data_IF_912235307790
#
_entry.id   IF_912235307790
#
_cell.length_a   1.000
_cell.length_b   1.000
_cell.length_c   1.000
_cell.angle_alpha   90.00
_cell.angle_beta   90.00
_cell.angle_gamma   90.00
#
_symmetry.space_group_name_H-M   'P 1'
#
loop_
_entity.id
_entity.type
_entity.pdbx_description
1 polymer ?
#
# COMPACT_ATOMS: atom_id res chain seq x y z
N UNK A 1 -1.14 19.90 -18.96
CA UNK A 1 -0.69 20.16 -17.42
C UNK A 1 -0.85 18.88 -16.46
N UNK A 2 0.18 17.84 -16.74
CA UNK A 2 0.50 16.81 -16.60
C UNK A 2 -0.08 16.76 -14.64
N UNK A 3 -0.78 15.96 -14.09
CA UNK A 3 -1.01 15.78 -12.78
C UNK A 3 0.33 15.79 -12.20
N UNK A 4 0.52 16.53 -10.66
CA UNK A 4 1.71 16.72 -10.24
C UNK A 4 2.01 15.57 -9.80
N UNK A 5 3.03 15.02 -10.05
CA UNK A 5 3.35 13.38 -9.22
C UNK A 5 4.02 13.41 -8.28
N UNK A 6 3.80 14.69 -7.46
CA UNK A 6 4.63 14.82 -6.10
C UNK A 6 3.82 14.53 -5.35
N UNK A 7 4.13 13.50 -4.05
CA UNK A 7 3.56 13.86 -2.89
C UNK A 7 3.65 15.24 -2.41
N UNK A 8 2.35 15.50 -2.01
CA UNK A 8 1.98 16.81 -2.16
C UNK A 8 2.98 17.88 -0.91
N UNK A 9 3.92 16.93 -0.38
CA UNK A 9 4.32 17.13 1.40
C UNK A 9 5.56 16.99 1.15
N UNK A 10 6.49 17.03 0.04
CA UNK A 10 8.23 17.17 -0.23
C UNK A 10 9.00 15.99 0.15
N UNK A 11 8.52 14.76 -0.99
CA UNK A 11 9.28 13.96 -1.37
C UNK A 11 10.20 14.17 -2.03
N UNK A 12 11.46 13.97 -1.78
CA UNK A 12 12.66 14.10 -3.02
C UNK A 12 12.67 13.06 -3.97
N UNK A 13 11.53 11.75 -3.81
CA UNK A 13 11.62 10.89 -4.67
C UNK A 13 10.31 10.93 -5.69
N UNK A 14 10.90 10.23 -7.03
CA UNK A 14 9.84 10.43 -7.92
C UNK A 14 8.22 9.20 -7.26
N UNK A 15 7.28 9.76 -7.81
CA UNK A 15 6.26 9.11 -7.16
C UNK A 15 5.69 8.45 -8.16
N UNK A 16 5.76 7.30 -7.35
CA UNK A 16 5.22 5.96 -8.10
C UNK A 16 4.38 5.24 -7.36
N UNK A 17 3.88 4.09 -7.69
CA UNK A 17 2.68 3.28 -7.39
C UNK A 17 4.03 2.22 -5.73
N UNK A 18 5.36 1.90 -5.39
CA UNK A 18 5.82 1.63 -4.75
C UNK A 18 6.61 2.40 -3.65
N UNK A 19 6.38 4.01 -3.92
CA UNK A 19 6.77 4.94 -3.06
C UNK A 19 5.29 5.68 -2.17
N UNK A 20 4.38 5.31 -3.04
CA UNK A 20 3.34 5.89 -2.08
C UNK A 20 2.67 4.47 -1.16
N UNK A 21 2.75 3.66 -1.95
CA UNK A 21 2.62 1.83 -0.97
C UNK A 21 3.11 1.55 0.22
N UNK A 22 4.34 2.36 -0.10
CA UNK A 22 5.09 1.32 0.75
C UNK A 22 6.65 1.90 1.67
N UNK A 23 7.01 2.99 0.67
CA UNK A 23 7.81 3.98 1.25
C UNK A 23 8.15 5.24 1.69
N UNK A 24 6.76 6.14 1.22
CA UNK A 24 6.10 7.40 1.63
C UNK A 24 5.93 7.66 2.84
N UNK A 25 6.91 8.62 3.93
CA UNK A 25 6.75 8.68 4.97
C UNK A 25 5.42 9.22 5.71
N UNK A 26 5.06 10.28 4.77
CA UNK A 26 3.63 11.18 5.45
C UNK A 26 2.58 9.52 5.34
N UNK A 27 2.33 8.54 4.58
CA UNK A 27 1.29 7.92 4.48
C UNK A 27 1.90 6.84 5.55
N UNK A 28 2.75 6.67 6.34
CA UNK A 28 3.20 5.86 7.09
C UNK A 28 2.25 5.24 7.91
N UNK A 29 1.78 6.54 8.78
CA UNK A 29 0.26 6.31 10.23
C UNK A 29 -1.47 5.35 9.47
N UNK A 30 -1.11 5.91 8.23
CA UNK A 30 -2.24 5.31 7.19
C UNK A 30 -1.71 3.80 6.92
N UNK A 31 -0.93 3.40 6.68
CA UNK A 31 -0.23 2.14 6.36
C UNK A 31 -0.19 1.45 7.41
N UNK A 32 -0.21 1.80 8.89
CA UNK A 32 -0.11 0.76 9.70
C UNK A 32 -1.17 -0.27 9.82
N UNK A 33 -2.31 -0.23 9.33
CA UNK A 33 -3.32 -1.22 9.37
C UNK A 33 -3.02 -2.18 8.47
N UNK A 34 -2.49 -1.83 7.15
CA UNK A 34 -1.80 -3.08 5.91
C UNK A 34 -1.02 -3.53 6.48
N UNK A 35 0.01 -2.69 7.25
CA UNK A 35 1.17 -3.52 7.92
C UNK A 35 0.82 -4.60 8.91
N UNK A 36 -0.11 -4.48 10.01
CA UNK A 36 -0.97 -5.49 10.84
C UNK A 36 -1.37 -6.02 10.58
N UNK A 37 -2.28 -6.07 9.43
CA UNK A 37 -3.14 -6.90 8.57
C UNK A 37 -2.08 -7.91 7.91
N UNK A 38 -1.07 -7.46 7.00
CA UNK A 38 -0.21 -8.24 6.46
C UNK A 38 0.59 -9.52 7.62
N UNK A 39 1.23 -8.76 8.30
CA UNK A 39 2.13 -9.13 9.63
C UNK A 39 0.83 -10.46 10.40
N UNK A 40 -0.28 -10.23 10.61
CA UNK A 40 -1.18 -11.57 10.72
C UNK A 40 -0.93 -12.48 10.44
N UNK A 41 -0.97 -12.83 8.79
CA UNK A 41 -0.75 -13.83 7.91
C UNK A 41 0.68 -13.77 7.61
N UNK A 42 1.29 -13.98 8.07
CA UNK A 42 3.19 -13.77 7.66
C UNK A 42 3.31 -13.26 6.57
N UNK A 43 2.85 -12.28 5.91
CA UNK A 43 3.33 -11.94 4.78
C UNK A 43 4.14 -10.33 4.68
N UNK A 44 4.40 -10.62 3.63
CA UNK A 44 5.08 -9.78 3.42
C UNK A 44 5.11 -8.62 2.81
N UNK A 45 5.24 -7.34 3.14
CA UNK A 45 4.72 -5.73 2.67
C UNK A 45 5.89 -5.99 1.54
N UNK A 46 4.88 -5.81 0.22
CA UNK A 46 5.43 -5.89 -1.16
C UNK A 46 3.96 -5.05 -1.97
N UNK A 47 4.65 -4.66 -3.46
CA UNK A 47 3.46 -4.30 -4.28
C UNK A 47 2.27 -5.34 -4.06
N UNK A 48 3.01 -6.51 -4.47
CA UNK A 48 2.24 -7.79 -5.64
C UNK A 48 1.37 -8.09 -4.41
N UNK A 49 1.70 -8.04 -3.05
CA UNK A 49 0.98 -8.61 -2.03
C UNK A 49 -0.29 -7.91 -1.70
N UNK A 50 0.01 -6.11 -1.51
CA UNK A 50 -1.13 -5.01 -1.53
C UNK A 50 -1.85 -5.25 -2.81
N UNK A 51 -1.56 -5.67 -3.78
CA UNK A 51 -2.20 -5.32 -5.04
C UNK A 51 -2.86 -6.47 -5.77
N UNK A 52 -2.85 -7.75 -4.48
CA UNK A 52 -3.68 -8.85 -4.74
C UNK A 52 -2.90 -9.51 -6.14
N UNK A 53 -1.78 -9.48 -5.85
CA UNK A 53 -1.01 -10.23 -7.38
C UNK A 53 -0.15 -11.77 -6.68
N UNK A 54 -0.57 -11.46 -5.11
CA UNK A 54 -0.44 -12.81 -4.61
C UNK A 54 -1.11 -13.83 -4.94
N UNK A 55 -1.08 -15.16 -6.04
CA UNK A 55 -2.29 -15.83 -6.16
C UNK A 55 -1.98 -16.87 -5.04
N UNK A 56 -0.95 -16.99 -3.98
CA UNK A 56 -0.60 -17.99 -2.88
C UNK A 56 -1.51 -17.82 -1.99
N UNK A 57 -2.00 -16.78 -1.72
CA UNK A 57 -3.40 -16.13 -0.38
C UNK A 57 -4.30 -16.39 -0.87
N UNK A 58 -5.38 -17.07 0.50
CA UNK A 58 -6.73 -17.23 0.57
C UNK A 58 -7.31 -16.10 -0.28
N UNK A 59 -8.66 -15.91 -0.72
CA UNK A 59 -9.23 -15.10 -1.03
C UNK A 59 -9.79 -14.14 0.26
N UNK A 60 -10.58 -14.90 0.96
CA UNK A 60 -10.80 -14.58 2.13
C UNK A 60 -9.48 -13.22 2.17
N UNK A 61 -8.42 -13.53 2.40
CA UNK A 61 -6.98 -12.37 2.85
C UNK A 61 -7.27 -11.66 1.77
N UNK A 62 -7.05 -11.63 0.57
CA UNK A 62 -7.13 -10.99 -0.31
C UNK A 62 -8.28 -9.27 -0.26
N UNK A 63 -9.30 -10.54 -0.20
CA UNK A 63 -10.19 -9.07 0.10
C UNK A 63 -10.13 -7.91 0.96
N UNK A 64 -9.55 -8.15 2.08
CA UNK A 64 -9.17 -8.24 3.20
C UNK A 64 -8.59 -6.86 3.17
N UNK A 65 -6.90 -7.16 2.61
CA UNK A 65 -5.98 -6.52 1.60
C UNK A 65 -6.67 -5.42 1.23
N UNK A 66 -7.19 -5.96 0.07
CA UNK A 66 -8.14 -4.81 -1.00
C UNK A 66 -9.22 -3.72 -0.14
N UNK A 67 -9.89 -4.03 0.61
CA UNK A 67 -10.95 -3.46 1.09
C UNK A 67 -10.25 -2.45 2.46
N UNK A 68 -8.36 -2.41 2.99
CA UNK A 68 -8.24 -1.92 3.71
C UNK A 68 -7.26 -1.02 2.98
N UNK A 69 -6.29 -1.01 1.68
CA UNK A 69 -6.05 -0.54 0.41
C UNK A 69 -6.96 1.03 -0.08
N UNK A 70 -8.30 -0.19 0.07
CA UNK A 70 -9.33 1.15 -0.84
C UNK A 70 -9.74 2.29 0.58
N UNK A 71 -9.48 1.82 1.84
CA UNK A 71 -9.64 3.16 2.62
C UNK A 71 -8.53 3.44 2.88
N UNK A 72 -7.24 3.71 2.27
CA UNK A 72 -5.65 4.15 2.41
C UNK A 72 -5.62 4.62 1.09
N UNK A 73 -6.63 4.60 0.09
CA UNK A 73 -6.63 5.53 -0.90
C UNK A 73 -7.78 6.44 -1.08
N UNK A 74 -8.15 6.42 -0.10
CA UNK A 74 -9.72 7.65 -0.19
C UNK A 74 -9.30 8.20 1.20
#
# INVERSE_FOLDING_TARGET
KDADPSCREDCEVIENVEHILIDCPYTENHRQKIHQLLATHNIDLNVDSLLGLNMALDTTVQCKIRDTLAKFLN
#
